data_IF_416129244311
#
_entry.id   IF_416129244311
#
_cell.length_a   1.000
_cell.length_b   1.000
_cell.length_c   1.000
_cell.angle_alpha   90.00
_cell.angle_beta   90.00
_cell.angle_gamma   90.00
#
_symmetry.space_group_name_H-M   'P 1'
#
loop_
_entity.id
_entity.type
_entity.pdbx_description
1 polymer ?
#
# COMPACT_ATOMS: atom_id res chain seq x y z
N UNK A 1 -16.42 12.93 23.94
CA UNK A 1 -15.29 11.07 23.46
C UNK A 1 -15.59 11.20 21.40
N UNK A 2 -16.23 11.46 20.47
CA UNK A 2 -16.64 12.11 19.33
C UNK A 2 -14.79 12.70 19.16
N UNK A 3 -14.62 13.69 19.56
CA UNK A 3 -13.02 14.64 18.92
C UNK A 3 -12.23 13.37 19.11
N UNK A 4 -12.07 12.80 20.34
CA UNK A 4 -10.86 12.11 21.13
C UNK A 4 -10.67 11.13 20.22
N UNK A 5 -11.67 10.25 19.54
CA UNK A 5 -11.60 9.13 18.69
C UNK A 5 -11.29 10.09 16.70
N UNK A 6 -11.99 10.99 16.79
CA UNK A 6 -11.05 11.60 14.96
C UNK A 6 -10.01 11.76 15.28
N UNK A 7 -9.46 12.89 16.40
CA UNK A 7 -8.19 13.13 17.21
C UNK A 7 -7.24 11.84 16.93
N UNK A 8 -7.29 10.94 17.55
CA UNK A 8 -6.42 9.24 17.43
C UNK A 8 -6.51 8.78 16.02
N UNK A 9 -7.72 8.95 15.19
CA UNK A 9 -7.93 8.73 14.15
C UNK A 9 -6.93 9.00 12.76
N UNK A 10 -6.76 10.14 13.04
CA UNK A 10 -6.27 11.73 12.15
C UNK A 10 -4.68 11.14 12.80
N UNK A 11 -4.23 11.10 13.62
CA UNK A 11 -2.65 10.74 14.23
C UNK A 11 -2.14 9.23 14.00
N UNK A 12 -2.81 8.54 14.07
CA UNK A 12 -2.60 6.93 13.21
C UNK A 12 -2.70 7.20 12.05
N UNK A 13 -3.57 7.81 11.40
CA UNK A 13 -3.43 7.62 9.90
C UNK A 13 -1.71 8.96 9.07
N UNK A 14 -1.52 9.98 10.21
CA UNK A 14 -0.38 10.55 10.11
C UNK A 14 0.84 9.69 10.26
N UNK A 15 1.05 9.37 10.73
CA UNK A 15 1.81 7.82 12.05
C UNK A 15 1.91 6.77 10.51
N UNK A 16 1.12 6.32 9.79
CA UNK A 16 0.48 5.34 8.83
C UNK A 16 1.44 6.12 7.41
N UNK A 17 1.15 7.38 6.47
CA UNK A 17 1.33 7.88 5.90
C UNK A 17 2.96 8.50 5.95
N UNK A 18 3.38 8.57 7.39
CA UNK A 18 4.92 9.32 7.46
C UNK A 18 5.38 7.46 7.03
N UNK A 19 4.96 6.38 7.42
CA UNK A 19 5.80 5.26 7.37
C UNK A 19 5.71 4.65 6.00
N UNK A 20 4.76 5.19 5.02
CA UNK A 20 4.43 4.76 3.73
C UNK A 20 5.34 5.60 2.96
N UNK A 21 5.05 6.74 3.29
CA UNK A 21 6.06 7.88 2.29
C UNK A 21 8.13 7.96 2.58
N UNK A 22 8.29 7.65 3.82
CA UNK A 22 9.50 7.68 3.97
C UNK A 22 9.98 6.43 4.74
N UNK A 23 9.38 5.48 5.56
CA UNK A 23 9.28 4.06 6.16
C UNK A 23 9.92 3.23 5.15
N UNK A 24 9.47 3.08 3.91
CA UNK A 24 9.46 2.17 2.90
C UNK A 24 10.68 2.01 2.59
N UNK A 25 10.91 3.40 2.32
CA UNK A 25 12.47 3.85 1.65
C UNK A 25 13.51 3.29 2.25
N UNK A 26 13.59 4.07 3.47
CA UNK A 26 14.82 3.85 3.98
C UNK A 26 14.87 2.75 4.79
N UNK A 27 13.99 1.41 5.38
CA UNK A 27 13.95 0.60 5.77
C UNK A 27 14.57 -0.86 5.00
N UNK A 28 15.58 -1.36 5.37
CA UNK A 28 16.18 -2.61 4.46
C UNK A 28 16.75 -2.32 3.46
N UNK A 29 17.34 -0.84 3.43
CA UNK A 29 18.45 -0.67 2.05
C UNK A 29 17.67 -0.50 1.51
N UNK A 30 19.12 -0.11 0.07
CA UNK A 30 18.56 0.42 -0.98
C UNK A 30 17.83 -0.07 -1.96
N UNK A 31 16.62 0.45 -2.33
CA UNK A 31 15.38 -0.12 -3.44
C UNK A 31 16.36 -0.03 -4.76
N UNK A 32 16.05 -1.20 -5.37
CA UNK A 32 16.64 -1.54 -6.51
C UNK A 32 15.46 -1.35 -7.66
N UNK A 33 14.04 -1.62 -7.71
CA UNK A 33 13.53 -1.42 -8.14
C UNK A 33 11.65 -1.15 -7.86
N UNK A 34 11.38 0.07 -8.02
CA UNK A 34 10.23 0.46 -7.79
C UNK A 34 8.98 0.56 -8.51
N UNK A 35 7.99 0.04 -8.73
CA UNK A 35 6.84 -0.23 -9.69
C UNK A 35 5.54 0.24 -8.46
N UNK A 36 5.03 0.44 -9.79
CA UNK A 36 3.45 0.86 -8.88
C UNK A 36 2.60 -0.09 -9.32
N UNK A 37 1.54 -0.77 -8.58
CA UNK A 37 0.43 -1.68 -9.07
C UNK A 37 -1.05 -0.90 -8.96
N UNK A 38 -1.83 -1.97 -9.85
CA UNK A 38 -2.91 -0.95 -10.17
C UNK A 38 -3.93 -1.08 -8.68
N UNK A 39 -4.35 0.02 -8.30
CA UNK A 39 -5.64 0.24 -7.12
C UNK A 39 -6.57 -0.41 -7.38
N UNK A 40 -7.03 -1.74 -6.81
CA UNK A 40 -8.09 -2.04 -6.77
C UNK A 40 -9.41 -1.72 -5.81
N UNK A 41 -9.39 -1.08 -4.76
CA UNK A 41 -10.16 -0.39 -3.76
C UNK A 41 -10.68 0.56 -3.88
N UNK A 42 -11.17 1.38 -5.40
CA UNK A 42 -11.57 2.34 -5.46
C UNK A 42 -12.90 2.29 -4.51
N UNK A 43 -13.86 1.54 -4.54
CA UNK A 43 -15.49 1.32 -4.38
C UNK A 43 -15.75 2.19 -2.85
N UNK A 44 -14.81 1.29 -2.11
CA UNK A 44 -15.07 1.64 -0.80
C UNK A 44 -14.42 2.79 0.05
N UNK A 45 -13.35 3.42 -0.68
CA UNK A 45 -12.98 4.64 -0.33
C UNK A 45 -14.06 5.91 -0.80
N UNK A 46 -14.64 5.77 -1.67
CA UNK A 46 -15.40 6.31 -2.63
C UNK A 46 -16.66 6.48 -1.64
N UNK A 47 -16.82 5.26 -0.89
CA UNK A 47 -18.53 4.95 -0.01
C UNK A 47 -17.96 6.03 1.47
N UNK A 48 -16.92 5.84 1.46
CA UNK A 48 -16.39 6.24 3.14
C UNK A 48 -16.22 7.44 3.09
N UNK A 49 -16.08 8.26 2.29
CA UNK A 49 -16.25 9.86 1.65
C UNK A 49 -17.24 10.17 1.48
N UNK A 50 -18.39 9.67 1.13
CA UNK A 50 -19.66 9.71 0.78
C UNK A 50 -20.48 9.98 2.28
N UNK A 51 -20.08 9.33 3.33
CA UNK A 51 -20.30 8.81 4.73
C UNK A 51 -19.89 9.53 5.40
N UNK A 52 -18.61 10.19 4.91
CA UNK A 52 -18.16 11.61 5.90
C UNK A 52 -19.02 12.79 5.46
N UNK A 53 -18.97 13.00 4.51
CA UNK A 53 -19.62 14.19 3.59
C UNK A 53 -21.27 14.02 4.46
N UNK A 54 -21.79 13.00 4.28
CA UNK A 54 -23.41 13.01 4.62
C UNK A 54 -23.66 13.04 6.46
N UNK A 55 -22.55 12.68 6.93
CA UNK A 55 -22.24 13.04 8.36
C UNK A 55 -22.31 15.07 8.18
N UNK A 56 -21.42 15.54 7.76
CA UNK A 56 -21.35 16.77 7.66
C UNK A 56 -22.85 17.42 7.37
N UNK A 57 -23.14 17.25 6.22
CA UNK A 57 -24.58 17.94 6.00
C UNK A 57 -25.46 17.32 7.21
N UNK A 58 -25.64 16.76 7.88
CA UNK A 58 -26.48 16.37 9.03
C UNK A 58 -25.89 17.38 10.01
N UNK A 59 -25.15 17.24 10.02
CA UNK A 59 -24.20 18.01 11.50
C UNK A 59 -24.82 20.04 10.67
N UNK A 60 -24.66 20.23 10.11
CA UNK A 60 -24.84 21.51 9.28
C UNK A 60 -26.99 21.85 9.53
N UNK A 61 -27.48 20.60 9.41
CA UNK A 61 -28.98 20.92 9.17
C UNK A 61 -29.57 20.93 10.68
N UNK A 62 -29.55 19.71 11.49
CA UNK A 62 -29.61 20.09 12.71
C UNK A 62 -29.79 20.72 13.42
N UNK A 63 -28.67 21.79 13.46
CA UNK A 63 -28.82 22.63 14.02
C UNK A 63 -28.19 22.54 15.63
N UNK A 64 -28.00 21.61 16.05
CA UNK A 64 -27.65 21.37 17.30
C UNK A 64 -26.46 20.78 17.42
N UNK A 65 -25.56 21.48 17.95
CA UNK A 65 -24.39 21.27 18.84
C UNK A 65 -23.38 20.85 18.54
N UNK A 66 -22.77 20.22 17.32
CA UNK A 66 -21.61 20.16 16.67
C UNK A 66 -20.84 21.24 16.97
N UNK A 67 -19.79 21.36 17.79
CA UNK A 67 -18.68 21.82 18.16
C UNK A 67 -17.76 22.11 17.13
N UNK A 68 -17.69 23.09 17.27
CA UNK A 68 -16.43 23.86 15.58
C UNK A 68 -15.79 22.97 15.30
N UNK A 69 -14.94 22.69 16.82
CA UNK A 69 -14.11 21.43 16.62
C UNK A 69 -14.10 20.36 15.61
N UNK A 70 -15.24 19.45 16.20
CA UNK A 70 -15.71 18.79 15.32
C UNK A 70 -15.42 18.12 13.84
N UNK A 71 -16.22 19.39 13.37
CA UNK A 71 -16.76 19.83 12.15
C UNK A 71 -15.20 19.84 11.68
N UNK A 72 -14.40 20.61 11.59
CA UNK A 72 -13.05 20.72 11.71
C UNK A 72 -11.98 19.00 11.18
N UNK A 73 -12.31 18.45 12.32
CA UNK A 73 -11.70 17.63 12.29
C UNK A 73 -12.16 16.15 11.00
N UNK A 74 -13.49 16.27 11.32
CA UNK A 74 -14.21 15.88 10.31
C UNK A 74 -14.11 15.84 8.65
N UNK A 75 -14.02 17.61 8.52
CA UNK A 75 -13.50 17.56 7.21
C UNK A 75 -11.88 17.74 7.02
N UNK A 76 -10.79 17.31 8.31
CA UNK A 76 -9.44 16.67 8.04
C UNK A 76 -9.53 15.41 7.72
N UNK A 77 -10.67 14.37 8.43
CA UNK A 77 -10.71 13.22 8.24
C UNK A 77 -11.31 13.07 6.61
N UNK A 78 -11.78 13.86 5.74
CA UNK A 78 -12.24 14.17 4.45
C UNK A 78 -11.14 14.16 3.46
N UNK A 79 -10.89 15.03 4.22
CA UNK A 79 -9.21 15.26 3.40
C UNK A 79 -7.85 14.25 3.12
N UNK A 80 -7.79 13.68 4.20
CA UNK A 80 -7.08 12.59 4.34
C UNK A 80 -7.27 11.45 3.36
N UNK A 81 -8.62 10.67 3.79
CA UNK A 81 -9.38 10.11 2.67
C UNK A 81 -9.36 10.41 0.96
N UNK A 82 -9.36 11.54 0.88
CA UNK A 82 -9.41 11.61 -0.54
C UNK A 82 -7.85 11.61 -0.87
N UNK A 83 -6.46 12.19 -0.01
CA UNK A 83 -5.33 11.47 0.22
C UNK A 83 -5.15 10.35 -0.21
N UNK A 84 -5.38 9.66 0.22
CA UNK A 84 -5.41 8.08 0.66
C UNK A 84 -6.18 7.36 -1.19
N UNK A 85 -6.56 8.06 -1.51
CA UNK A 85 -7.69 7.92 -2.31
C UNK A 85 -6.79 7.96 -3.82
N UNK A 86 -6.45 9.54 -3.87
CA UNK A 86 -5.74 9.79 -5.17
C UNK A 86 -4.60 10.16 -5.09
N UNK A 87 -4.02 10.14 -3.81
CA UNK A 87 -2.34 10.05 -3.86
C UNK A 87 -1.53 9.07 -3.92
N UNK A 88 -2.08 8.25 -2.62
CA UNK A 88 -1.27 7.24 -2.40
C UNK A 88 -1.99 6.16 -3.35
N UNK A 89 -0.63 5.50 -3.94
CA UNK A 89 -0.56 4.17 -4.87
C UNK A 89 -0.04 2.83 -4.00
N UNK A 90 -0.81 1.34 -4.14
CA UNK A 90 -0.21 0.25 -3.76
C UNK A 90 1.07 0.66 -4.60
N UNK A 91 2.34 0.15 -4.02
CA UNK A 91 3.69 -0.23 -4.63
C UNK A 91 4.71 -1.40 -4.74
N UNK A 92 5.17 -1.99 -5.18
CA UNK A 92 6.28 -3.23 -5.10
C UNK A 92 7.01 -2.54 -5.07
N UNK A 93 8.21 -2.71 -4.01
CA UNK A 93 9.35 -2.53 -3.65
C UNK A 93 10.05 -3.56 -3.87
N UNK A 94 11.06 -3.65 -4.80
CA UNK A 94 12.24 -4.81 -4.41
C UNK A 94 13.01 -4.55 -4.11
N UNK A 95 14.13 -5.28 -3.53
CA UNK A 95 15.25 -4.71 -3.00
C UNK A 95 16.50 -5.86 -2.85
N UNK A 96 17.59 -5.31 -1.91
CA UNK A 96 18.73 -6.71 -2.59
C UNK A 96 17.94 -7.80 -1.46
N UNK A 97 17.92 -7.91 -0.34
CA UNK A 97 17.26 -8.92 0.55
C UNK A 97 16.23 -9.36 0.36
N UNK A 98 14.96 -8.56 0.27
CA UNK A 98 13.83 -8.73 -0.02
C UNK A 98 12.85 -7.89 -0.84
N UNK A 99 11.76 -8.32 -0.73
CA UNK A 99 10.39 -7.03 -1.25
C UNK A 99 9.66 -6.82 -0.43
N UNK A 100 8.68 -5.19 -0.68
CA UNK A 100 7.92 -4.85 0.37
C UNK A 100 6.28 -5.17 -0.78
N UNK A 101 5.91 -6.14 -0.14
CA UNK A 101 4.00 -5.84 -1.27
C UNK A 101 3.54 -5.48 0.05
N UNK A 102 2.38 -4.47 -0.76
CA UNK A 102 1.44 -3.86 0.43
C UNK A 102 1.71 -3.39 2.01
N UNK A 103 2.82 -2.57 2.13
CA UNK A 103 4.19 -2.09 3.14
C UNK A 103 3.89 -3.64 4.10
N UNK A 104 3.92 -4.87 3.64
CA UNK A 104 4.68 -5.70 4.56
C UNK A 104 6.08 -6.05 3.45
N UNK A 105 7.46 -6.14 4.21
CA UNK A 105 8.39 -6.74 3.98
C UNK A 105 8.27 -8.45 4.20
N UNK A 106 9.03 -8.79 2.69
CA UNK A 106 9.03 -10.89 2.24
C UNK A 106 10.28 -10.67 2.35
N UNK A 107 11.05 -12.09 2.69
CA UNK A 107 12.23 -12.15 1.89
C UNK A 107 12.03 -13.39 1.08
N UNK A 108 13.48 -12.99 -0.05
CA UNK A 108 13.41 -13.71 -0.72
C UNK A 108 13.27 -15.66 -0.48
N UNK A 109 13.65 -15.62 0.74
CA UNK A 109 13.65 -17.47 1.11
C UNK A 109 12.60 -17.66 1.32
N UNK A 110 11.90 -17.11 1.32
CA UNK A 110 10.04 -17.31 1.80
C UNK A 110 9.63 -17.74 0.44
N UNK A 111 10.14 -17.09 -0.94
CA UNK A 111 8.90 -17.09 -2.02
C UNK A 111 9.66 -18.83 -2.53
N UNK A 112 7.90 -19.69 -2.81
CA UNK A 112 8.51 -21.21 -3.32
C UNK A 112 8.18 -20.71 -5.02
N UNK A 113 7.83 -19.83 -5.43
CA UNK A 113 7.48 -19.59 -6.85
C UNK A 113 7.67 -18.06 -7.31
N UNK A 114 7.52 -17.88 -8.11
CA UNK A 114 6.81 -16.44 -9.33
C UNK A 114 7.02 -16.81 -10.54
N UNK A 115 5.02 -16.26 -10.88
CA UNK A 115 4.87 -16.68 -11.83
C UNK A 115 4.47 -15.49 -12.45
N UNK A 116 4.34 -15.21 -13.40
CA UNK A 116 3.71 -14.01 -14.57
C UNK A 116 2.15 -15.02 -15.35
N UNK A 117 1.11 -14.65 -14.49
CA UNK A 117 -0.57 -14.84 -14.80
C UNK A 117 -0.87 -13.55 -16.30
N UNK A 118 -1.86 -13.85 -17.03
CA UNK A 118 -2.34 -13.27 -17.72
C UNK A 118 -2.60 -11.95 -17.75
N UNK A 119 -2.54 -10.71 -18.46
CA UNK A 119 -2.46 -9.41 -17.84
C UNK A 119 -1.64 -8.73 -16.86
N UNK A 120 -0.77 -9.17 -16.83
CA UNK A 120 0.37 -8.16 -16.24
C UNK A 120 0.11 -8.30 -14.86
N UNK A 121 0.14 -9.91 -14.35
CA UNK A 121 -0.35 -10.37 -13.00
C UNK A 121 0.91 -11.03 -12.07
N UNK A 122 1.78 -10.47 -11.58
CA UNK A 122 3.14 -11.16 -11.19
C UNK A 122 2.08 -12.17 -9.53
N UNK A 123 2.64 -13.21 -9.71
CA UNK A 123 2.00 -14.11 -8.63
C UNK A 123 3.38 -14.66 -7.83
N UNK A 124 3.67 -14.47 -6.29
CA UNK A 124 4.28 -14.65 -6.10
C UNK A 124 3.77 -15.64 -4.91
N UNK A 125 4.41 -16.85 -4.79
CA UNK A 125 3.98 -17.73 -4.34
C UNK A 125 4.79 -17.93 -2.82
N UNK A 126 4.45 -18.29 -1.62
CA UNK A 126 5.03 -17.89 -0.55
C UNK A 126 5.46 -19.36 -0.23
N UNK A 127 6.24 -19.57 0.47
CA UNK A 127 6.47 -20.95 1.16
C UNK A 127 5.23 -21.85 2.52
N UNK A 128 4.95 -20.20 2.68
CA UNK A 128 3.77 -21.07 3.84
C UNK A 128 2.26 -20.77 3.20
N UNK A 129 1.95 -21.37 1.72
CA UNK A 129 0.84 -21.25 1.06
C UNK A 129 0.05 -20.06 0.94
N UNK A 130 0.82 -19.11 1.27
CA UNK A 130 0.31 -17.71 0.83
C UNK A 130 -0.09 -17.38 -0.64
N UNK A 131 -0.14 -16.68 -0.92
CA UNK A 131 -0.15 -16.59 -2.74
C UNK A 131 -0.30 -14.74 -2.75
N UNK A 132 1.03 -14.07 -3.28
CA UNK A 132 0.61 -12.45 -3.23
C UNK A 132 0.19 -12.16 -4.90
N UNK A 133 -0.96 -11.79 -5.60
CA UNK A 133 -0.95 -11.44 -6.24
C UNK A 133 -0.27 -9.28 -6.92
N UNK A 134 0.34 -9.54 -7.58
CA UNK A 134 0.92 -7.93 -7.68
C UNK A 134 0.32 -7.40 -8.98
N UNK A 135 -0.73 -7.02 -9.62
CA UNK A 135 -1.20 -6.23 -11.12
C UNK A 135 -0.37 -5.06 -10.99
N UNK A 136 0.41 -5.02 -12.21
CA UNK A 136 1.28 -4.27 -12.29
C UNK A 136 0.25 -3.00 -13.30
N UNK A 137 1.15 -1.86 -12.88
CA UNK A 137 -0.21 -0.86 -13.59
C UNK A 137 0.42 -0.71 -14.71
N UNK A 138 1.97 -0.43 -15.39
CA UNK A 138 1.86 -0.13 -16.59
C UNK A 138 3.02 -1.58 -17.04
N UNK A 139 2.72 -1.96 -18.40
CA UNK A 139 3.44 -3.22 -18.76
C UNK A 139 4.91 -3.01 -19.28
N UNK A 140 5.54 -1.97 -19.01
CA UNK A 140 6.85 -1.57 -19.07
C UNK A 140 7.62 -2.09 -17.82
N UNK A 141 6.80 -2.35 -16.85
CA UNK A 141 7.19 -2.06 -15.65
C UNK A 141 7.02 -3.80 -14.76
N UNK A 142 6.15 -4.43 -16.06
CA UNK A 142 6.57 -5.92 -15.92
C UNK A 142 8.18 -6.38 -16.07
N UNK A 143 7.92 -5.83 -17.29
CA UNK A 143 9.23 -6.59 -17.83
C UNK A 143 10.73 -6.24 -17.06
N UNK A 144 10.57 -5.75 -16.09
CA UNK A 144 11.57 -4.94 -15.14
C UNK A 144 11.56 -5.73 -13.91
N UNK A 145 10.64 -6.20 -13.26
CA UNK A 145 10.41 -7.37 -12.29
C UNK A 145 10.80 -8.84 -13.10
N UNK A 146 10.42 -8.92 -13.90
CA UNK A 146 10.81 -10.63 -14.42
C UNK A 146 11.98 -10.50 -14.72
N UNK A 147 13.05 -9.46 -15.24
CA UNK A 147 14.32 -9.46 -15.49
C UNK A 147 14.74 -9.52 -14.07
N UNK A 148 14.58 -8.84 -12.82
CA UNK A 148 15.04 -8.59 -11.90
C UNK A 148 14.76 -10.06 -10.89
N UNK A 149 13.91 -10.61 -11.15
CA UNK A 149 13.26 -12.29 -10.77
C UNK A 149 14.07 -13.37 -11.53
N UNK A 150 14.74 -12.98 -12.83
CA UNK A 150 14.98 -14.31 -13.42
C UNK A 150 16.70 -13.82 -13.03
N UNK A 151 17.45 -12.51 -12.98
CA UNK A 151 18.65 -12.82 -12.71
C UNK A 151 18.49 -13.03 -10.99
N UNK A 152 17.52 -12.72 -10.46
CA UNK A 152 17.69 -13.73 -8.86
C UNK A 152 18.21 -15.21 -8.53
N UNK A 153 17.23 -15.92 -9.75
CA UNK A 153 17.68 -17.01 -9.53
C UNK A 153 18.46 -18.07 -10.09
N UNK A 154 19.33 -17.36 -11.08
CA UNK A 154 20.69 -17.68 -11.18
C UNK A 154 21.79 -17.45 -10.32
N UNK A 155 21.58 -16.72 -9.55
CA UNK A 155 22.48 -16.00 -8.25
C UNK A 155 22.26 -16.69 -7.15
N UNK A 156 20.76 -17.17 -6.87
CA UNK A 156 20.65 -18.32 -5.75
C UNK A 156 21.16 -19.99 -6.33
N UNK A 157 21.07 -20.31 -7.19
CA UNK A 157 21.22 -21.16 -7.70
C UNK A 157 23.14 -21.22 -7.83
N UNK A 158 23.38 -20.27 -7.98
CA UNK A 158 25.38 -20.53 -7.89
C UNK A 158 25.80 -20.02 -6.64
N UNK A 159 25.34 -19.82 -5.37
CA UNK A 159 25.41 -19.48 -4.05
C UNK A 159 25.24 -20.97 -3.30
N UNK A 160 24.42 -22.10 -3.91
CA UNK A 160 23.83 -23.21 -3.52
C UNK A 160 24.80 -24.54 -3.92
N UNK A 161 25.73 -24.28 -4.71
CA UNK A 161 26.34 -25.17 -5.78
C UNK A 161 27.98 -25.07 -4.70
N UNK A 162 28.61 -23.61 -4.06
CA UNK A 162 29.53 -23.96 -3.48
C UNK A 162 29.63 -23.51 -1.74
N UNK A 163 28.50 -24.28 -1.48
CA UNK A 163 28.89 -24.40 0.17
C UNK A 163 28.23 -25.68 0.10
#
# INVERSE_FOLDING_TARGET
MLNIMLILAILIFLIYTLYDQFGMDRLKGKTLVKVRLKKQAKLDTAIFIGLLLLLIYQAYLQGEGIASLSLFLLAGCVLLSLYAAFIRSPVLILKKAGFFFANLYFEYDKIRAVNLADGNVIVIDLKNGKRLLALVADPQDTERIVAFFGGYKDQSRKQHKEG
#
